data_IF_225124458906
#
_entry.id   IF_225124458906
#
_cell.length_a   1.000
_cell.length_b   1.000
_cell.length_c   1.000
_cell.angle_alpha   90.00
_cell.angle_beta   90.00
_cell.angle_gamma   90.00
#
_symmetry.space_group_name_H-M   'P 1'
#
loop_
_entity.id
_entity.type
_entity.pdbx_description
1 polymer ?
#
# COMPACT_ATOMS: atom_id res chain seq x y z
N UNK A 1 23.00 31.82 -2.01
CA UNK A 1 22.35 31.84 -3.01
C UNK A 1 21.06 31.69 -2.44
N UNK A 2 19.91 32.38 -2.09
CA UNK A 2 18.46 32.00 -1.33
C UNK A 2 17.42 30.99 -2.93
N UNK A 3 17.68 30.07 -2.47
CA UNK A 3 16.57 29.35 -3.45
C UNK A 3 15.14 30.18 -3.56
N UNK A 4 14.57 30.32 -4.70
CA UNK A 4 13.03 31.15 -4.50
C UNK A 4 12.72 29.26 -4.84
N UNK A 5 11.57 29.62 -3.87
CA UNK A 5 10.54 28.33 -3.44
C UNK A 5 9.35 28.91 -4.89
N UNK A 6 9.05 27.68 -5.52
CA UNK A 6 8.21 27.83 -6.50
C UNK A 6 6.58 27.23 -5.69
N UNK A 7 5.31 27.35 -5.91
CA UNK A 7 4.05 26.19 -5.30
C UNK A 7 3.76 26.00 -6.48
N UNK A 8 3.33 24.91 -6.35
CA UNK A 8 2.49 23.91 -7.67
C UNK A 8 0.75 24.06 -6.96
N UNK A 9 0.00 23.66 -8.35
CA UNK A 9 -1.73 23.29 -8.03
C UNK A 9 -2.20 22.63 -6.88
N UNK A 10 -0.98 21.83 -6.43
CA UNK A 10 -1.23 21.01 -5.41
C UNK A 10 -1.45 21.40 -3.74
N UNK A 11 -0.69 22.44 -4.09
CA UNK A 11 0.25 23.20 -2.44
C UNK A 11 1.22 22.35 -2.27
N UNK A 12 2.15 21.99 -3.01
CA UNK A 12 3.25 21.20 -2.82
C UNK A 12 4.37 23.04 -3.32
N UNK A 13 5.36 22.54 -2.36
CA UNK A 13 6.26 23.54 -3.08
C UNK A 13 7.90 22.89 -3.63
N UNK A 14 8.03 23.52 -4.54
CA UNK A 14 9.50 23.12 -5.40
C UNK A 14 10.72 24.24 -4.98
N UNK A 15 11.71 23.79 -3.72
CA UNK A 15 12.80 24.40 -3.38
C UNK A 15 13.63 24.00 -3.42
N UNK A 16 13.94 23.40 -4.39
CA UNK A 16 15.43 22.74 -4.77
C UNK A 16 15.27 23.36 -6.59
N UNK A 17 16.55 23.77 -7.18
CA UNK A 17 16.94 23.74 -8.59
C UNK A 17 16.89 23.09 -9.53
N UNK A 18 17.00 21.91 -9.16
CA UNK A 18 17.06 20.83 -9.82
C UNK A 18 16.30 19.38 -8.64
N UNK A 19 15.68 18.09 -9.25
CA UNK A 19 15.21 17.09 -9.32
C UNK A 19 15.32 16.13 -10.35
N UNK A 20 15.54 14.97 -10.05
CA UNK A 20 15.36 14.09 -10.71
C UNK A 20 14.10 13.49 -11.19
N UNK A 21 13.99 13.27 -12.71
CA UNK A 21 12.37 13.11 -13.13
C UNK A 21 11.89 11.77 -11.82
N UNK A 22 11.83 11.11 -11.60
CA UNK A 22 11.34 9.48 -10.93
C UNK A 22 11.12 10.37 -9.48
N UNK A 23 12.07 11.19 -8.70
CA UNK A 23 11.26 11.52 -7.93
C UNK A 23 10.40 12.71 -7.65
N UNK A 24 10.54 13.75 -9.15
CA UNK A 24 9.29 14.53 -9.42
C UNK A 24 8.25 13.97 -9.37
N UNK A 25 8.23 12.88 -10.29
CA UNK A 25 6.85 12.32 -10.83
C UNK A 25 6.31 11.35 -9.80
N UNK A 26 6.82 10.77 -8.86
CA UNK A 26 6.59 9.97 -7.54
C UNK A 26 5.79 11.17 -6.51
N UNK A 27 6.60 12.17 -6.20
CA UNK A 27 5.98 12.92 -5.62
C UNK A 27 4.75 14.27 -6.16
N UNK A 28 4.85 14.37 -7.07
CA UNK A 28 3.51 14.84 -7.71
C UNK A 28 2.33 13.70 -7.84
N UNK A 29 2.95 12.56 -7.91
CA UNK A 29 1.71 11.46 -8.15
C UNK A 29 0.77 11.58 -6.49
N UNK A 30 1.78 11.56 -5.63
CA UNK A 30 1.66 11.53 -3.82
C UNK A 30 0.32 12.96 -3.93
N UNK A 31 0.58 14.39 -4.84
CA UNK A 31 -0.22 15.32 -4.39
C UNK A 31 -1.21 15.40 -4.82
N UNK A 32 -1.47 14.12 -6.48
CA UNK A 32 -2.56 14.59 -7.29
C UNK A 32 -3.37 13.35 -6.80
N UNK A 33 -3.07 12.54 -5.94
CA UNK A 33 -3.99 11.48 -5.35
C UNK A 33 -4.75 11.91 -4.15
N UNK A 34 -3.81 12.47 -3.64
CA UNK A 34 -4.54 13.40 -2.35
C UNK A 34 -5.56 14.63 -2.93
N UNK A 35 -5.19 15.42 -3.32
CA UNK A 35 -5.85 16.42 -4.09
C UNK A 35 -6.74 16.78 -4.82
N UNK A 36 -6.86 15.59 -6.02
CA UNK A 36 -7.40 15.52 -6.87
C UNK A 36 -7.88 14.21 -7.42
N UNK A 37 -7.78 13.61 -6.68
CA UNK A 37 -8.52 11.97 -6.96
C UNK A 37 -9.55 11.96 -5.92
N UNK A 38 -10.63 11.29 -6.69
CA UNK A 38 -11.86 11.11 -5.62
C UNK A 38 -11.95 10.07 -4.95
N UNK A 39 -10.98 8.89 -4.73
CA UNK A 39 -10.81 7.99 -4.45
C UNK A 39 -9.64 7.99 -3.30
N UNK A 40 -9.27 9.13 -3.09
CA UNK A 40 -8.34 9.89 -1.90
C UNK A 40 -8.60 10.63 -0.94
N UNK A 41 -9.67 10.91 -1.03
CA UNK A 41 -10.44 12.36 -0.37
C UNK A 41 -9.89 12.75 0.64
N UNK A 42 -9.88 11.58 1.79
CA UNK A 42 -9.62 11.84 3.14
C UNK A 42 -7.69 11.95 3.14
N UNK A 43 -7.19 11.25 1.87
CA UNK A 43 -5.41 11.20 2.24
C UNK A 43 -5.13 12.89 2.44
N UNK A 44 -3.78 13.37 2.94
CA UNK A 44 -3.20 14.15 2.98
C UNK A 44 -1.83 13.75 3.01
N UNK A 45 -0.89 14.84 2.69
CA UNK A 45 0.33 14.89 2.31
C UNK A 45 1.23 15.43 4.17
N UNK A 46 1.76 14.97 4.52
CA UNK A 46 2.36 15.99 5.08
C UNK A 46 2.92 17.11 5.04
N UNK A 47 3.36 18.26 6.07
CA UNK A 47 3.83 19.28 5.96
C UNK A 47 5.33 19.21 5.24
N UNK A 48 5.53 18.42 5.59
CA UNK A 48 7.26 18.15 5.50
C UNK A 48 7.37 17.58 3.63
N UNK A 49 6.55 16.70 3.90
CA UNK A 49 6.26 16.30 2.02
C UNK A 49 5.53 16.82 1.32
N UNK A 50 5.02 17.98 1.52
CA UNK A 50 4.70 19.25 0.92
C UNK A 50 6.10 20.25 -0.10
N UNK A 51 7.26 19.57 0.90
CA UNK A 51 8.35 20.39 0.46
C UNK A 51 9.44 19.18 -0.80
N UNK A 52 9.41 19.35 -1.78
CA UNK A 52 10.09 18.50 -2.61
C UNK A 52 11.55 18.47 -1.98
N UNK A 53 12.37 18.70 -1.57
CA UNK A 53 13.37 18.99 -1.11
C UNK A 53 13.63 17.30 -0.01
N UNK A 54 12.34 17.88 1.24
CA UNK A 54 12.34 16.84 2.20
C UNK A 54 12.01 15.34 1.32
N UNK A 55 11.12 15.50 0.60
CA UNK A 55 10.54 14.28 -0.09
C UNK A 55 11.83 13.37 -0.76
N UNK A 56 12.73 14.30 -1.47
CA UNK A 56 13.76 14.00 -2.43
C UNK A 56 14.93 13.07 -1.29
N UNK A 57 15.08 13.95 -0.09
CA UNK A 57 15.98 13.28 1.19
C UNK A 57 15.66 12.17 1.60
N UNK A 58 13.98 12.08 1.24
CA UNK A 58 13.84 11.19 2.18
C UNK A 58 13.73 9.71 1.09
N UNK A 59 13.17 9.70 -0.05
CA UNK A 59 13.37 9.11 -1.45
C UNK A 59 15.10 8.20 -1.18
N UNK A 60 16.11 9.64 -1.47
CA UNK A 60 17.17 8.56 -1.39
C UNK A 60 17.98 8.27 -0.35
N UNK A 61 17.53 8.27 0.85
CA UNK A 61 17.85 7.42 1.71
C UNK A 61 16.80 5.85 1.45
N UNK A 62 15.96 6.06 1.36
CA UNK A 62 14.92 4.81 1.48
C UNK A 62 14.85 4.18 0.03
N UNK A 63 14.91 4.67 -0.93
CA UNK A 63 15.56 4.07 -2.57
C UNK A 63 16.52 3.97 -2.65
N UNK A 64 16.31 2.19 -3.50
CA UNK A 64 18.24 1.65 -3.59
C UNK A 64 18.02 1.46 -5.53
N UNK A 65 17.85 2.06 -5.98
CA UNK A 65 18.27 1.73 -7.77
C UNK A 65 18.71 0.55 -7.98
N UNK A 66 19.50 0.19 -7.76
CA UNK A 66 20.13 -0.96 -8.02
C UNK A 66 19.27 -2.33 -7.76
N UNK A 67 18.19 -2.14 -6.85
CA UNK A 67 17.55 -3.16 -6.55
C UNK A 67 15.74 -2.98 -6.49
N UNK A 68 15.59 -1.86 -6.44
CA UNK A 68 14.20 -1.18 -6.09
C UNK A 68 14.10 -1.17 -7.53
N UNK A 69 14.03 -0.97 -8.92
CA UNK A 69 13.01 -0.85 -10.07
C UNK A 69 12.25 -1.61 -9.78
N UNK A 70 10.99 -0.69 -10.43
CA UNK A 70 9.76 -1.21 -10.40
C UNK A 70 9.29 -1.38 -9.27
N UNK A 71 9.72 -1.03 -8.01
CA UNK A 71 9.46 -0.75 -6.52
C UNK A 71 7.64 -0.07 -6.56
N UNK A 72 7.41 -0.14 -5.73
CA UNK A 72 5.72 0.96 -5.28
C UNK A 72 6.23 1.61 -4.34
N UNK A 73 5.56 2.64 -4.14
CA UNK A 73 5.86 3.44 -2.68
C UNK A 73 4.09 3.16 -2.39
N UNK A 74 4.16 2.49 -0.64
CA UNK A 74 2.87 2.28 0.06
C UNK A 74 3.09 3.05 1.16
N UNK A 75 1.56 3.40 1.70
CA UNK A 75 1.58 4.43 2.87
C UNK A 75 0.39 3.67 4.05
N UNK A 76 -0.14 1.85 3.85
CA UNK A 76 -0.92 1.24 4.16
C UNK A 76 -0.54 0.13 4.57
N UNK A 77 0.90 -0.59 4.18
CA UNK A 77 1.39 -1.53 4.76
C UNK A 77 1.61 -1.31 6.39
N UNK A 78 2.46 -0.21 6.57
CA UNK A 78 3.02 -0.02 8.26
C UNK A 78 1.70 0.77 9.27
N UNK A 79 0.67 1.49 8.63
CA UNK A 79 -0.36 1.83 9.48
C UNK A 79 -1.53 1.30 8.30
N UNK A 80 -2.28 -0.01 8.88
CA UNK A 80 -3.72 -0.10 8.57
C UNK A 80 -4.42 1.30 8.70
N UNK A 81 -5.22 1.54 7.54
CA UNK A 81 -6.42 2.66 8.10
C UNK A 81 -5.66 3.84 7.18
N UNK A 82 -4.34 4.69 7.27
CA UNK A 82 -3.85 5.40 7.55
C UNK A 82 -4.23 6.41 6.06
N UNK A 83 -4.19 7.58 6.10
CA UNK A 83 -4.81 8.80 5.63
C UNK A 83 -3.70 9.39 5.49
N UNK A 84 -2.45 9.46 6.11
CA UNK A 84 -1.28 10.14 5.58
C UNK A 84 0.00 9.52 4.98
N UNK A 85 -0.15 10.78 3.85
CA UNK A 85 1.69 10.12 3.06
C UNK A 85 2.65 10.81 4.08
N UNK A 86 3.48 9.96 4.59
CA UNK A 86 4.76 10.73 5.78
C UNK A 86 5.63 9.71 5.77
N UNK A 87 6.89 9.97 5.64
CA UNK A 87 8.62 9.44 6.18
C UNK A 87 8.23 8.29 6.89
N UNK A 88 7.14 8.38 8.41
CA UNK A 88 6.57 7.19 8.77
C UNK A 88 6.00 6.35 8.93
N UNK A 89 5.17 6.40 7.76
CA UNK A 89 4.11 5.90 7.40
C UNK A 89 4.27 5.12 5.78
N UNK A 90 5.31 5.81 4.98
CA UNK A 90 5.62 5.30 3.41
C UNK A 90 6.86 4.65 3.23
N UNK A 91 6.41 3.29 2.96
CA UNK A 91 7.76 2.77 2.12
C UNK A 91 7.81 2.46 1.03
N UNK A 92 8.87 1.78 0.51
CA UNK A 92 8.89 1.29 -1.18
C UNK A 92 9.13 -0.46 -0.84
N UNK A 93 7.67 -1.29 -1.36
CA UNK A 93 7.88 -2.49 -1.64
C UNK A 93 7.61 -2.88 -3.18
N UNK A 94 7.89 -4.03 -3.40
CA UNK A 94 7.78 -5.06 -4.17
C UNK A 94 6.26 -4.43 -5.06
N UNK A 95 5.91 -4.68 -6.44
CA UNK A 95 4.71 -4.65 -6.63
C UNK A 95 3.77 -6.07 -6.81
N UNK A 96 4.37 -7.62 -6.13
CA UNK A 96 3.97 -8.57 -5.26
C UNK A 96 3.39 -7.95 -4.13
N UNK A 97 4.15 -7.84 -3.17
CA UNK A 97 3.99 -6.62 -1.70
C UNK A 97 2.62 -5.93 -2.36
N UNK A 98 2.54 -5.02 -2.91
CA UNK A 98 2.01 -3.97 -2.95
C UNK A 98 -0.12 -4.68 -3.18
N UNK A 99 0.70 -5.48 -4.39
CA UNK A 99 -1.00 -6.25 -4.77
C UNK A 99 -1.50 -6.77 -3.59
N UNK A 100 -1.09 -7.39 -3.05
CA UNK A 100 -1.47 -8.08 -1.42
C UNK A 100 -2.43 -7.32 -0.72
N UNK A 101 -2.21 -5.81 -0.80
CA UNK A 101 -2.85 -5.10 0.11
C UNK A 101 -3.83 -4.11 -0.68
N UNK A 102 -3.66 -4.00 -1.99
CA UNK A 102 -4.66 -3.64 -2.81
C UNK A 102 -5.39 -3.30 -2.65
N UNK A 103 -6.68 -2.23 -2.56
CA UNK A 103 -8.15 -1.90 -2.41
C UNK A 103 -8.57 -2.90 -3.34
N UNK A 104 -9.35 -3.43 -2.78
CA UNK A 104 -10.87 -4.28 -3.88
C UNK A 104 -12.28 -3.95 -3.57
N UNK A 105 -13.33 -4.29 -4.20
CA UNK A 105 -14.05 -4.13 -4.65
C UNK A 105 -14.90 -4.75 -3.28
N UNK A 106 -15.85 -3.55 -2.43
CA UNK A 106 -16.80 -3.67 -1.11
C UNK A 106 -17.15 -5.12 -1.83
N UNK A 107 -17.11 -6.88 -1.18
CA UNK A 107 -17.93 -7.38 -1.34
C UNK A 107 -19.25 -7.34 -0.61
N UNK A 108 -20.40 -8.21 -1.04
CA UNK A 108 -22.19 -7.83 -0.32
C UNK A 108 -21.65 -8.21 1.22
N UNK A 109 -21.15 -9.85 1.12
CA UNK A 109 -20.62 -10.09 2.41
C UNK A 109 -19.00 -10.01 3.16
N UNK A 110 -18.34 -10.54 3.44
CA UNK A 110 -16.77 -10.12 3.25
C UNK A 110 -16.13 -10.90 2.58
N UNK A 111 -14.75 -9.72 2.62
CA UNK A 111 -13.61 -10.17 1.78
C UNK A 111 -13.25 -11.45 1.15
N UNK A 112 -13.17 -12.14 -0.20
CA UNK A 112 -12.74 -13.73 -0.38
C UNK A 112 -14.17 -14.30 -0.21
N UNK A 113 -15.49 -13.25 0.15
CA UNK A 113 -16.52 -14.34 0.19
C UNK A 113 -17.58 -14.26 -0.58
N UNK A 114 -18.52 -15.10 -0.97
CA UNK A 114 -19.54 -14.89 -2.21
C UNK A 114 -20.69 -16.36 -1.86
N UNK A 115 -21.79 -15.66 -1.77
CA UNK A 115 -22.80 -16.90 -1.55
C UNK A 115 -23.27 -17.52 -2.85
N UNK A 116 -23.16 -18.99 -2.90
CA UNK A 116 -23.34 -19.65 -3.89
C UNK A 116 -24.59 -20.69 -3.27
N UNK A 117 -25.78 -20.87 -3.89
CA UNK A 117 -27.02 -21.33 -3.42
C UNK A 117 -27.50 -21.23 -1.60
N UNK A 118 -27.24 -22.46 -1.44
CA UNK A 118 -27.49 -21.81 0.09
C UNK A 118 -26.39 -22.01 0.91
N UNK A 119 -25.35 -22.16 1.02
CA UNK A 119 -23.61 -21.73 1.39
C UNK A 119 -23.30 -20.82 0.82
N UNK A 120 -22.10 -20.68 1.60
CA UNK A 120 -20.88 -19.39 1.06
C UNK A 120 -19.54 -20.05 0.37
N UNK A 121 -19.25 -19.94 -0.28
CA UNK A 121 -17.96 -20.00 -0.99
C UNK A 121 -16.73 -19.13 -0.40
N UNK A 122 -15.81 -19.31 -0.01
CA UNK A 122 -14.65 -18.81 0.45
C UNK A 122 -13.36 -19.28 -0.85
N UNK A 123 -12.98 -17.96 -1.52
CA UNK A 123 -11.51 -17.88 -2.45
C UNK A 123 -11.02 -16.74 -1.84
N UNK A 124 -9.54 -17.38 -2.45
CA UNK A 124 -8.33 -16.25 -2.25
C UNK A 124 -7.72 -15.86 -4.01
N UNK A 125 -7.18 -15.19 -4.00
CA UNK A 125 -6.28 -14.47 -5.40
C UNK A 125 -4.74 -14.83 -5.15
N UNK A 126 -4.31 -15.79 -5.68
CA UNK A 126 -2.91 -15.44 -5.39
C UNK A 126 -1.91 -15.39 -6.75
N UNK A 127 -1.76 -14.32 -6.94
CA UNK A 127 -1.09 -14.45 -8.95
C UNK A 127 -2.23 -14.19 -9.79
N UNK A 128 -2.17 -14.43 -10.36
CA UNK A 128 -3.41 -14.63 -11.30
C UNK A 128 -4.53 -16.17 -11.15
N UNK A 129 -4.18 -16.87 -10.01
CA UNK A 129 -4.63 -18.21 -9.68
C UNK A 129 -5.77 -17.88 -8.81
N UNK A 130 -7.48 -18.34 -8.91
CA UNK A 130 -8.07 -17.97 -7.93
C UNK A 130 -8.15 -19.54 -7.18
N UNK A 131 -7.97 -19.88 -5.92
CA UNK A 131 -8.23 -21.09 -4.77
C UNK A 131 -9.00 -20.73 -4.56
N UNK A 132 -10.15 -22.43 -4.11
CA UNK A 132 -10.90 -21.94 -3.72
C UNK A 132 -10.95 -22.98 -2.26
N UNK A 133 -11.63 -22.10 -1.13
CA UNK A 133 -10.57 -22.67 0.42
C UNK A 133 -12.08 -23.32 0.64
N UNK A 134 -12.98 -23.73 0.04
CA UNK A 134 -14.47 -24.83 0.51
C UNK A 134 -15.78 -23.85 0.33
N UNK A 135 -16.54 -24.20 1.06
CA UNK A 135 -18.18 -24.09 1.00
C UNK A 135 -18.43 -24.07 2.85
N UNK A 136 -18.94 -22.77 3.25
CA UNK A 136 -19.36 -22.98 4.61
C UNK A 136 -20.70 -22.53 4.63
N UNK A 137 -21.66 -23.13 6.09
CA UNK A 137 -23.43 -22.50 6.50
C UNK A 137 -23.26 -20.76 6.38
N UNK A 138 -22.18 -20.34 6.93
CA UNK A 138 -22.00 -18.86 7.38
C UNK A 138 -21.22 -18.38 6.74
N UNK A 139 -21.73 -16.94 6.32
CA UNK A 139 -20.60 -16.09 5.79
C UNK A 139 -19.41 -16.42 6.58
N UNK A 140 -19.60 -16.06 8.07
CA UNK A 140 -18.28 -15.64 8.67
C UNK A 140 -17.39 -16.81 9.00
N UNK A 141 -18.03 -18.37 9.28
CA UNK A 141 -17.03 -19.36 8.87
C UNK A 141 -16.40 -19.28 7.46
N UNK A 142 -16.89 -19.32 6.59
CA UNK A 142 -16.00 -18.46 4.93
C UNK A 142 -15.23 -17.62 5.05
N UNK A 143 -15.56 -16.36 5.86
CA UNK A 143 -14.45 -15.57 5.95
C UNK A 143 -13.50 -15.85 6.96
N UNK A 144 -13.43 -16.76 7.95
CA UNK A 144 -12.10 -17.35 8.84
C UNK A 144 -11.77 -18.49 8.05
N UNK A 145 -12.01 -19.07 7.06
CA UNK A 145 -10.94 -19.45 5.89
C UNK A 145 -10.34 -18.60 5.09
N UNK A 146 -11.28 -17.80 4.50
CA UNK A 146 -10.19 -16.78 4.12
C UNK A 146 -9.35 -15.72 4.53
N UNK A 147 -9.71 -15.90 5.67
CA UNK A 147 -8.48 -14.86 6.69
C UNK A 147 -7.18 -16.06 6.99
N UNK A 148 -7.35 -17.26 7.59
CA UNK A 148 -6.47 -18.15 7.65
C UNK A 148 -5.68 -18.19 6.14
N UNK A 149 -6.15 -18.41 5.33
CA UNK A 149 -5.28 -18.64 4.21
C UNK A 149 -4.78 -17.21 3.44
N UNK A 150 -5.12 -16.25 3.90
CA UNK A 150 -5.23 -14.89 3.70
C UNK A 150 -3.41 -14.33 4.00
N UNK A 151 -3.62 -14.78 5.89
CA UNK A 151 -2.70 -14.10 6.52
C UNK A 151 -1.38 -15.24 6.20
N UNK A 152 -1.75 -16.67 6.31
CA UNK A 152 -0.65 -17.59 6.13
C UNK A 152 0.44 -16.77 4.47
N UNK A 153 -0.76 -16.24 3.27
CA UNK A 153 -0.14 -16.03 2.11
C UNK A 153 0.58 -14.40 2.18
N UNK A 154 0.30 -13.62 3.25
CA UNK A 154 1.09 -12.54 3.85
C UNK A 154 2.20 -12.98 4.40
N UNK A 155 2.29 -14.18 5.62
CA UNK A 155 3.69 -14.60 5.91
C UNK A 155 4.80 -15.03 4.92
N UNK A 156 4.02 -15.84 4.00
CA UNK A 156 4.94 -16.33 2.94
C UNK A 156 5.48 -15.62 2.03
N UNK A 157 4.76 -14.65 1.79
CA UNK A 157 5.48 -13.90 0.81
C UNK A 157 5.94 -12.43 1.81
N UNK A 158 5.99 -12.28 2.87
CA UNK A 158 7.11 -11.80 3.90
C UNK A 158 8.26 -12.23 3.94
N UNK A 159 8.33 -13.33 4.61
CA UNK A 159 9.51 -14.81 4.10
C UNK A 159 10.55 -14.61 2.80
N UNK A 160 9.86 -14.90 1.56
CA UNK A 160 10.22 -14.38 0.59
C UNK A 160 11.10 -13.28 0.26
N UNK A 161 10.69 -12.04 0.43
CA UNK A 161 11.18 -10.55 0.90
C UNK A 161 11.99 -10.33 1.61
N UNK A 162 11.95 -11.10 3.05
CA UNK A 162 12.69 -10.50 4.34
C UNK A 162 13.82 -10.26 4.31
N UNK A 163 15.30 -10.27 3.37
CA UNK A 163 16.16 -9.42 3.54
C UNK A 163 16.06 -8.64 2.51
N UNK A 164 15.33 -8.22 1.78
CA UNK A 164 15.36 -6.98 0.28
C UNK A 164 14.20 -6.12 0.94
N UNK A 165 13.29 -5.76 1.52
CA UNK A 165 12.24 -5.31 2.25
C UNK A 165 12.93 -4.72 3.45
N UNK A 166 12.59 -3.07 3.92
CA UNK A 166 12.25 -2.71 5.55
C UNK A 166 11.98 -3.65 5.97
N UNK A 167 13.00 -3.91 7.48
CA UNK A 167 12.63 -4.77 8.30
C UNK A 167 11.04 -4.06 9.36
N UNK A 168 10.63 -3.04 8.68
CA UNK A 168 9.34 -2.13 9.72
C UNK A 168 7.84 -3.53 8.71
N UNK A 169 8.33 -3.49 6.90
CA UNK A 169 7.69 -3.97 6.42
C UNK A 169 7.67 -4.96 6.47
N UNK A 170 8.36 -6.35 7.00
CA UNK A 170 8.46 -7.00 7.52
C UNK A 170 7.52 -7.72 8.55
N UNK A 171 7.64 -7.03 9.45
CA UNK A 171 7.11 -7.27 11.35
C UNK A 171 5.58 -6.72 10.96
N UNK A 172 5.43 -5.53 9.83
CA UNK A 172 3.59 -5.20 9.72
C UNK A 172 3.10 -6.28 9.14
N UNK A 173 4.25 -6.93 8.15
CA UNK A 173 3.22 -8.00 7.17
C UNK A 173 3.01 -9.50 8.24
N UNK A 174 4.04 -9.94 8.92
CA UNK A 174 3.68 -11.20 9.74
C UNK A 174 3.19 -11.09 10.84
N UNK A 175 2.68 -9.27 11.45
CA UNK A 175 2.06 -9.42 12.85
C UNK A 175 0.54 -9.42 11.64
N UNK A 176 0.12 -9.35 10.39
CA UNK A 176 -1.37 -8.67 9.77
C UNK A 176 -2.35 -9.65 10.49
N UNK A 177 -3.39 -8.62 10.46
CA UNK A 177 -4.27 -9.26 11.01
C UNK A 177 -5.65 -8.89 9.76
N UNK A 178 -6.26 -9.85 9.44
CA UNK A 178 -7.50 -9.74 8.24
C UNK A 178 -8.60 -9.59 9.23
N UNK A 179 -9.04 -8.49 9.01
CA UNK A 179 -10.50 -8.11 9.90
C UNK A 179 -11.39 -8.42 8.99
N UNK A 180 -12.83 -8.61 9.67
CA UNK A 180 -14.18 -8.92 8.76
C UNK A 180 -14.44 -7.42 8.08
N UNK A 181 -14.27 -6.12 8.80
CA UNK A 181 -14.54 -5.45 8.26
C UNK A 181 -13.46 -4.83 7.25
N UNK A 182 -12.56 -5.49 6.57
CA UNK A 182 -11.64 -4.81 5.88
C UNK A 182 -12.42 -5.16 3.84
#
# INVERSE_FOLDING_TARGET
MSIKSTGNRYGGIIDVEKTTPIIYDLWMNILQRCYRHKNYKNCIVSIDWLRISNFSRWFEENYKPEYMEGWHLDKDILAKGNTVYDSKFCCFVPQEINKIFGNKKKSKYFKGVVKVNKKYRATINIGYTQTHLGYFKTPEEAFQAYKKAKEKHIKEVADKWKDKIDDRVYKAMYNWEVEITD
#
